data_IF_323566610256
#
_entry.id   IF_323566610256
#
_cell.length_a   1.000
_cell.length_b   1.000
_cell.length_c   1.000
_cell.angle_alpha   90.00
_cell.angle_beta   90.00
_cell.angle_gamma   90.00
#
_symmetry.space_group_name_H-M   'P 1'
#
loop_
_entity.id
_entity.type
_entity.pdbx_description
1 polymer ?
#
# COMPACT_ATOMS: atom_id res chain seq x y z
N UNK A 1 -11.39 -3.30 -9.51
CA UNK A 1 -10.07 -2.25 -9.45
C UNK A 1 -9.64 -2.30 -8.89
N UNK A 2 -8.18 -2.81 -10.06
CA UNK A 2 -6.82 -2.90 -8.89
C UNK A 2 -6.02 -1.23 -8.89
N UNK A 3 -5.32 -1.44 -7.99
CA UNK A 3 -4.51 -0.01 -7.85
C UNK A 3 -2.71 -0.56 -7.95
N UNK A 4 -1.84 0.37 -8.13
CA UNK A 4 -0.58 -0.01 -8.06
C UNK A 4 -0.33 1.35 -6.36
N UNK A 5 0.30 1.03 -6.02
CA UNK A 5 0.91 1.10 -4.49
C UNK A 5 2.28 1.50 -4.82
N UNK A 6 3.13 2.51 -4.89
CA UNK A 6 4.30 2.82 -4.06
C UNK A 6 4.12 2.78 -2.62
N UNK A 7 5.36 2.25 -2.29
CA UNK A 7 5.67 1.62 -1.06
C UNK A 7 7.44 1.46 -1.12
N UNK A 8 7.74 1.91 0.77
CA UNK A 8 9.43 1.73 0.35
C UNK A 8 9.58 -0.14 0.66
N UNK A 9 10.71 -0.45 0.29
CA UNK A 9 10.73 -1.96 0.35
C UNK A 9 10.64 -2.75 1.56
N UNK A 10 11.02 -2.06 2.72
CA UNK A 10 11.36 -2.36 4.02
C UNK A 10 9.19 -2.55 4.23
N UNK A 11 8.84 -1.71 4.28
CA UNK A 11 7.63 -2.05 4.80
C UNK A 11 6.68 -2.77 3.58
N UNK A 12 7.03 -3.23 2.34
CA UNK A 12 6.73 -4.30 1.40
C UNK A 12 7.03 -5.61 1.86
N UNK A 13 8.07 -5.71 2.92
CA UNK A 13 8.75 -7.10 3.54
C UNK A 13 8.32 -7.15 4.72
N UNK A 14 7.69 -5.86 5.70
CA UNK A 14 6.98 -6.69 6.52
C UNK A 14 5.78 -6.78 5.97
N UNK A 15 5.04 -6.43 5.17
CA UNK A 15 3.47 -6.85 4.75
C UNK A 15 4.10 -8.93 4.75
N UNK A 16 4.61 -8.61 3.79
CA UNK A 16 4.59 -10.49 3.28
C UNK A 16 5.02 -11.27 4.53
N UNK A 17 6.00 -10.78 5.11
CA UNK A 17 5.82 -11.59 6.54
C UNK A 17 4.89 -11.96 7.68
N UNK A 18 3.90 -10.17 7.18
CA UNK A 18 2.44 -10.76 8.50
C UNK A 18 2.81 -9.96 9.51
N UNK A 19 3.75 -9.20 9.41
CA UNK A 19 3.75 -8.51 10.60
C UNK A 19 3.43 -7.10 10.50
N UNK A 20 3.71 -6.64 9.40
CA UNK A 20 2.61 -5.32 9.48
C UNK A 20 1.25 -5.62 8.83
N UNK A 21 0.02 -5.06 9.20
CA UNK A 21 -1.11 -5.46 9.01
C UNK A 21 -2.06 -4.64 8.97
N UNK A 22 -1.29 -2.90 8.78
CA UNK A 22 -2.22 -1.94 8.35
C UNK A 22 -0.88 -1.28 7.79
N UNK A 23 -1.36 -0.27 6.25
CA UNK A 23 -0.30 0.94 5.67
C UNK A 23 -1.08 1.91 6.22
N UNK A 24 -0.16 2.88 6.75
CA UNK A 24 -0.62 4.29 6.86
C UNK A 24 -1.06 5.30 5.57
N UNK A 25 -1.75 5.85 5.21
CA UNK A 25 -1.72 6.70 3.84
C UNK A 25 -2.16 7.68 4.25
N UNK A 26 -1.72 9.55 4.02
CA UNK A 26 -2.26 10.81 4.04
C UNK A 26 -3.49 11.16 3.29
N UNK A 27 -3.50 9.91 2.29
CA UNK A 27 -4.45 10.30 1.11
C UNK A 27 -5.01 8.68 0.73
N UNK A 28 -6.26 8.46 0.20
CA UNK A 28 -6.65 7.31 -0.26
C UNK A 28 -7.96 7.29 -0.94
N UNK A 29 -8.35 6.85 -1.84
CA UNK A 29 -9.52 6.66 -2.36
C UNK A 29 -11.16 6.30 -1.50
N UNK A 30 -11.84 7.05 -1.51
CA UNK A 30 -13.41 6.16 -1.31
C UNK A 30 -14.16 5.27 -1.79
N UNK A 31 -13.55 4.56 -3.10
CA UNK A 31 -13.96 4.05 -4.06
C UNK A 31 -14.15 2.65 -3.24
N UNK A 32 -15.84 1.83 -3.77
CA UNK A 32 -15.77 0.17 -3.21
C UNK A 32 -15.38 -0.25 -4.40
N UNK A 33 -15.20 -1.52 -4.28
CA UNK A 33 -14.24 -2.62 -4.94
C UNK A 33 -13.07 -3.11 -6.06
N UNK A 34 -12.20 -1.96 -5.17
CA UNK A 34 -10.68 -2.41 -4.99
C UNK A 34 -10.70 -3.84 -5.15
N UNK A 35 -10.01 -4.40 -6.31
CA UNK A 35 -9.58 -5.76 -5.98
C UNK A 35 -8.21 -5.84 -5.51
N UNK A 36 -7.21 -5.76 -6.39
CA UNK A 36 -5.51 -6.04 -5.72
C UNK A 36 -5.32 -4.91 -5.59
N UNK A 37 -4.06 -4.82 -4.28
CA UNK A 37 -2.92 -3.11 -4.54
C UNK A 37 -1.42 -3.85 -4.51
N UNK A 38 -1.63 -3.65 -5.58
CA UNK A 38 -0.12 -4.34 -6.30
C UNK A 38 0.78 -3.17 -5.78
N UNK A 39 1.95 -3.63 -5.20
CA UNK A 39 3.02 -3.15 -4.21
C UNK A 39 4.35 -3.07 -5.10
N UNK A 40 4.77 -1.37 -5.15
CA UNK A 40 5.55 -1.16 -6.20
C UNK A 40 6.67 -1.13 -5.03
N UNK A 41 7.61 -1.77 -4.75
CA UNK A 41 8.61 -0.99 -3.70
C UNK A 41 9.68 0.01 -4.75
N UNK A 42 9.52 1.02 -4.07
CA UNK A 42 10.76 2.39 -4.39
C UNK A 42 12.25 1.84 -4.29
N UNK A 43 12.98 2.78 -4.61
CA UNK A 43 14.39 2.68 -4.86
C UNK A 43 15.23 1.94 -3.53
N UNK A 44 16.05 1.31 -3.35
CA UNK A 44 16.29 0.81 -4.36
C UNK A 44 16.16 -0.36 -5.60
N UNK A 45 14.60 -1.34 -4.85
CA UNK A 45 14.37 -2.16 -5.75
C UNK A 45 13.64 -2.16 -7.04
N UNK A 46 13.16 -1.23 -6.68
CA UNK A 46 12.29 0.23 -8.12
C UNK A 46 10.94 -1.74 -9.02
N UNK A 47 10.92 -2.19 -8.49
CA UNK A 47 10.31 -3.35 -9.07
C UNK A 47 8.58 -3.29 -8.32
N UNK A 48 7.95 -4.17 -8.78
CA UNK A 48 6.56 -4.77 -8.53
C UNK A 48 6.88 -6.29 -7.74
N UNK A 49 6.44 -6.13 -6.52
CA UNK A 49 7.13 -7.07 -5.76
C UNK A 49 5.95 -7.95 -5.37
N UNK A 50 4.56 -7.85 -5.67
CA UNK A 50 3.63 -8.54 -5.40
C UNK A 50 2.45 -7.73 -5.00
N UNK A 51 1.52 -8.08 -3.89
CA UNK A 51 0.53 -7.42 -4.00
C UNK A 51 -0.60 -8.07 -2.93
N UNK A 52 -1.61 -7.20 -2.68
CA UNK A 52 -2.07 -7.45 -1.48
C UNK A 52 -3.78 -7.17 -1.43
N UNK A 53 -4.94 -7.63 -0.59
CA UNK A 53 -6.16 -7.71 -0.76
C UNK A 53 -6.28 -6.93 0.64
N UNK A 54 -7.82 -5.88 0.44
CA UNK A 54 -7.53 -5.02 1.63
C UNK A 54 -8.99 -5.67 2.04
N UNK A 55 -9.07 -5.84 3.38
CA UNK A 55 -10.01 -5.73 4.47
C UNK A 55 -11.08 -4.46 3.97
N UNK A 56 -10.34 -3.16 4.89
CA UNK A 56 -11.68 -1.88 4.55
C UNK A 56 -10.17 -0.70 5.14
N UNK A 57 -10.56 0.27 4.88
CA UNK A 57 -9.98 1.30 5.14
C UNK A 57 -10.59 2.67 5.69
N UNK A 58 -9.93 3.23 7.08
CA UNK A 58 -10.79 3.92 7.69
C UNK A 58 -9.74 4.95 7.20
N UNK A 59 -11.14 6.12 7.75
CA UNK A 59 -10.53 7.69 7.64
C UNK A 59 -11.03 8.25 9.28
N UNK A 60 -9.67 8.59 10.01
CA UNK A 60 -10.04 8.83 11.12
C UNK A 60 -9.15 9.91 12.06
N UNK A 61 -9.54 10.49 12.57
CA UNK A 61 -8.59 11.69 13.46
C UNK A 61 -7.22 10.79 13.67
N UNK A 62 -6.60 11.94 13.96
CA UNK A 62 -4.92 11.30 13.53
C UNK A 62 -4.89 10.88 15.34
N UNK A 63 -5.21 11.19 16.46
CA UNK A 63 -5.44 10.36 17.72
C UNK A 63 -6.25 9.34 17.37
N UNK A 64 -7.42 9.16 16.77
CA UNK A 64 -8.13 7.28 17.05
C UNK A 64 -7.46 6.50 15.99
N UNK A 65 -6.66 7.23 14.78
CA UNK A 65 -5.87 6.18 13.96
C UNK A 65 -4.64 5.65 14.87
N UNK A 66 -4.39 6.38 15.70
CA UNK A 66 -2.82 5.73 16.41
C UNK A 66 -3.37 5.23 17.08
N UNK A 67 -4.43 5.29 17.89
CA UNK A 67 -4.65 3.97 18.71
C UNK A 67 -4.93 2.96 18.15
N UNK A 68 -5.37 2.57 16.71
CA UNK A 68 -6.13 1.48 16.28
C UNK A 68 -5.30 0.86 15.45
N UNK A 69 -4.06 1.72 14.76
CA UNK A 69 -3.28 1.07 13.91
C UNK A 69 -1.87 0.35 15.11
N UNK A 70 -1.59 0.65 16.27
CA UNK A 70 -0.63 0.62 17.37
C UNK A 70 -0.27 -1.08 17.02
N UNK A 71 0.93 -1.26 16.82
CA UNK A 71 1.43 -2.30 16.83
C UNK A 71 1.11 -3.32 15.50
N UNK A 72 0.17 -2.46 14.92
CA UNK A 72 -0.12 -3.32 13.77
C UNK A 72 0.57 -2.39 12.27
N UNK A 73 0.85 -1.55 12.43
CA UNK A 73 1.70 -0.91 11.23
C UNK A 73 3.16 -0.53 11.79
N UNK A 74 3.46 -1.19 12.28
CA UNK A 74 5.06 -1.12 12.42
C UNK A 74 5.36 -0.07 11.89
N UNK A 75 4.99 1.81 12.73
CA UNK A 75 5.31 2.44 12.92
C UNK A 75 5.62 2.89 14.21
N UNK A 76 6.97 3.25 14.59
CA UNK A 76 6.84 4.23 15.46
C UNK A 76 6.12 5.48 16.02
N UNK A 77 5.87 5.70 17.72
CA UNK A 77 5.29 6.57 17.79
C UNK A 77 5.67 7.61 16.95
N UNK A 78 6.98 8.06 17.26
CA UNK A 78 7.59 9.11 16.97
C UNK A 78 7.57 9.37 15.16
N UNK A 79 7.62 8.28 14.34
CA UNK A 79 7.64 8.21 13.03
C UNK A 79 6.32 8.40 12.90
N UNK A 80 5.32 8.71 13.01
CA UNK A 80 3.53 8.27 12.80
C UNK A 80 3.66 10.15 13.39
N UNK A 81 3.93 10.64 14.25
CA UNK A 81 3.97 11.86 14.79
C UNK A 81 4.08 12.63 13.70
N UNK A 82 5.54 12.36 13.31
CA UNK A 82 6.12 13.39 12.14
C UNK A 82 5.31 13.01 10.58
N UNK A 83 4.94 11.89 10.59
CA UNK A 83 4.36 11.59 8.85
C UNK A 83 3.06 12.10 8.87
N UNK A 84 2.51 13.03 10.06
CA UNK A 84 1.05 13.37 9.45
C UNK A 84 0.76 14.43 10.58
N UNK A 85 1.96 15.14 11.01
CA UNK A 85 2.34 15.99 10.97
C UNK A 85 1.45 17.15 10.17
N UNK A 86 0.86 17.60 10.94
CA UNK A 86 -0.36 19.25 10.12
C UNK A 86 -1.33 18.54 9.27
N UNK A 87 -1.56 17.05 10.04
CA UNK A 87 -2.82 16.55 9.07
C UNK A 87 -3.81 16.59 10.55
N UNK A 88 -5.18 16.67 10.00
CA UNK A 88 -6.30 16.55 10.93
C UNK A 88 -6.58 14.37 11.26
N UNK A 89 -6.61 13.91 9.99
CA UNK A 89 -7.05 13.03 9.30
C UNK A 89 -6.14 12.24 8.75
N UNK A 90 -6.27 11.05 9.25
CA UNK A 90 -5.33 10.06 8.60
C UNK A 90 -5.80 8.59 7.93
N UNK A 91 -5.19 8.10 7.18
CA UNK A 91 -6.08 6.96 6.64
C UNK A 91 -5.06 5.37 7.08
N UNK A 92 -6.29 4.58 7.28
CA UNK A 92 -5.51 3.20 7.62
C UNK A 92 -6.00 2.23 6.85
N UNK A 93 -4.91 1.70 5.92
CA UNK A 93 -5.32 0.44 5.20
C UNK A 93 -5.06 -0.97 6.03
N UNK A 94 -6.47 -1.33 6.56
CA UNK A 94 -6.42 -2.97 6.99
C UNK A 94 -6.05 -3.99 6.35
N UNK A 95 -5.04 -4.84 5.98
CA UNK A 95 -4.30 -5.71 4.65
C UNK A 95 -4.91 -6.75 5.19
N UNK A 96 -5.24 -7.43 3.87
CA UNK A 96 -6.15 -8.96 4.08
C UNK A 96 -4.65 -10.18 3.41
N UNK A 97 -5.06 -10.76 2.77
CA UNK A 97 -4.39 -12.12 1.94
C UNK A 97 -2.93 -10.62 1.36
N UNK A 98 -1.43 -11.02 1.45
CA UNK A 98 -0.55 -10.66 0.64
C UNK A 98 0.11 -11.52 0.30
N UNK A 99 0.74 -11.35 -0.98
CA UNK A 99 1.52 -12.27 -1.81
C UNK A 99 2.61 -11.75 -2.49
N UNK A 100 3.94 -12.12 -2.13
CA UNK A 100 5.37 -11.66 -2.27
C UNK A 100 5.73 -12.40 -3.88
N UNK A 101 5.65 -12.00 -5.29
CA UNK A 101 5.96 -12.40 -6.45
C UNK A 101 7.12 -12.29 -6.81
N UNK A 102 7.40 -12.77 -8.15
CA UNK A 102 9.06 -12.48 -8.35
C UNK A 102 9.06 -11.47 -9.21
N UNK A 103 9.66 -10.56 -8.60
CA UNK A 103 9.83 -9.06 -9.12
C UNK A 103 9.46 -8.79 -10.76
N UNK A 104 8.51 -7.90 -10.84
CA UNK A 104 8.10 -7.60 -12.34
C UNK A 104 8.48 -5.47 -12.58
N UNK A 105 9.23 -5.83 -13.46
CA UNK A 105 9.50 -4.33 -14.31
C UNK A 105 8.44 -3.46 -14.20
N UNK A 106 8.65 -2.45 -13.67
CA UNK A 106 7.50 -1.40 -13.68
C UNK A 106 7.17 -1.14 -15.43
N UNK A 107 7.85 -1.08 -16.54
CA UNK A 107 7.65 -0.86 -18.05
C UNK A 107 6.69 -1.49 -18.29
N UNK A 108 6.88 -2.95 -17.57
CA UNK A 108 5.40 -4.04 -18.05
C UNK A 108 4.25 -3.34 -18.06
N UNK A 109 3.72 -2.26 -17.29
CA UNK A 109 2.32 -2.00 -17.06
C UNK A 109 2.61 -0.27 -16.88
N UNK A 110 3.77 0.39 -16.81
CA UNK A 110 3.82 1.89 -16.56
C UNK A 110 4.98 2.92 -16.70
N UNK A 111 5.21 4.08 -17.02
CA UNK A 111 6.59 4.34 -17.52
C UNK A 111 7.18 5.06 -16.48
N UNK A 112 6.47 5.62 -14.99
CA UNK A 112 6.95 6.19 -14.11
C UNK A 112 6.02 5.65 -13.05
N UNK A 113 6.38 5.49 -12.03
CA UNK A 113 5.84 5.03 -10.98
C UNK A 113 5.16 6.16 -10.09
N UNK A 114 3.82 5.84 -9.41
CA UNK A 114 3.52 6.61 -8.80
C UNK A 114 3.75 6.98 -7.87
N UNK A 115 3.39 8.31 -7.53
CA UNK A 115 3.92 9.15 -6.36
C UNK A 115 3.56 8.94 -4.80
N UNK A 116 2.29 8.17 -5.21
CA UNK A 116 1.38 7.67 -3.90
C UNK A 116 0.95 6.22 -4.57
N UNK A 117 -0.20 6.33 -5.07
CA UNK A 117 -1.03 5.23 -5.63
C UNK A 117 -1.67 5.64 -7.18
N UNK A 118 -2.00 4.71 -7.69
CA UNK A 118 -2.62 5.06 -9.02
C UNK A 118 -3.63 3.74 -9.34
N UNK A 119 -5.00 4.17 -10.30
CA UNK A 119 -5.73 3.09 -10.41
C UNK A 119 -5.33 2.55 -11.80
N UNK A 120 -5.43 1.19 -11.97
CA UNK A 120 -4.83 0.27 -12.99
C UNK A 120 -6.03 0.25 -14.22
N UNK A 121 -5.93 0.65 -15.19
CA UNK A 121 -6.98 0.09 -16.14
C UNK A 121 -7.08 -1.49 -16.17
N UNK A 122 -8.16 -1.83 -17.04
CA UNK A 122 -8.30 -3.31 -18.03
C UNK A 122 -6.77 -4.35 -18.40
N UNK A 123 -6.11 -3.84 -18.78
CA UNK A 123 -5.59 -4.06 -20.00
C UNK A 123 -4.14 -4.33 -18.75
N UNK A 124 -4.01 -3.06 -17.78
CA UNK A 124 -2.65 -2.98 -17.10
C UNK A 124 -3.09 -4.29 -15.87
N UNK A 125 -4.42 -4.70 -15.57
CA UNK A 125 -4.33 -5.50 -14.45
C UNK A 125 -4.42 -6.70 -15.36
N UNK A 126 -4.90 -7.18 -16.52
CA UNK A 126 -4.98 -8.35 -16.56
C UNK A 126 -2.84 -8.59 -16.61
N UNK A 127 -2.21 -7.37 -17.45
CA UNK A 127 -0.99 -7.51 -17.91
C UNK A 127 0.23 -8.24 -16.78
N UNK A 128 -0.81 -7.55 -14.88
CA UNK A 128 0.23 -8.19 -13.87
C UNK A 128 -0.54 -9.47 -13.81
N UNK A 129 -1.89 -9.46 -13.50
CA UNK A 129 -2.57 -10.79 -13.28
C UNK A 129 -1.79 -12.14 -14.16
N UNK A 130 -1.41 -12.03 -15.26
CA UNK A 130 -0.83 -12.87 -16.27
C UNK A 130 0.71 -13.27 -15.85
N UNK A 131 1.29 -12.12 -15.52
CA UNK A 131 2.58 -12.11 -14.86
C UNK A 131 2.71 -12.81 -13.62
N UNK A 132 1.88 -13.01 -12.21
CA UNK A 132 1.81 -13.12 -11.05
C UNK A 132 1.70 -14.80 -11.24
#
# INVERSE_FOLDING_TARGET
>A
MDILLSIKPKWARLIFQGKKTVELRKQWTKSDGIGRIYLYASAPVKKIVGWMELKFAVCESIAELKQDVEGRSQVSSEDFDAYYQGKEKGWGLFIGKAVEIDPIPLDAVAKRPPQNWMRLNAVQSKTLADMC
#
